data_IF_328157837277
#
_entry.id   IF_328157837277
#
_cell.length_a   1.000
_cell.length_b   1.000
_cell.length_c   1.000
_cell.angle_alpha   90.00
_cell.angle_beta   90.00
_cell.angle_gamma   90.00
#
_symmetry.space_group_name_H-M   'P 1'
#
loop_
_entity.id
_entity.type
_entity.pdbx_description
1 polymer ?
#
# COMPACT_ATOMS: atom_id res chain seq x y z
N UNK A 1 -33.02 21.27 17.14
CA UNK A 1 -32.95 19.56 16.19
C UNK A 1 -32.26 20.43 14.80
N UNK A 2 -31.27 20.70 14.21
CA UNK A 2 -30.05 20.00 14.61
C UNK A 2 -29.74 18.14 13.77
N UNK A 3 -30.37 18.61 12.19
CA UNK A 3 -29.71 17.91 10.90
C UNK A 3 -29.24 17.99 10.08
N UNK A 4 -29.68 19.49 9.31
CA UNK A 4 -30.50 20.00 8.04
C UNK A 4 -29.14 20.76 7.87
N UNK A 5 -27.67 21.34 8.35
CA UNK A 5 -26.65 21.47 7.91
C UNK A 5 -25.80 20.14 7.76
N UNK A 6 -26.36 19.74 6.25
CA UNK A 6 -25.41 19.69 5.24
C UNK A 6 -23.80 19.90 5.50
N UNK A 7 -23.24 19.13 6.53
CA UNK A 7 -21.59 18.92 6.57
C UNK A 7 -21.29 17.88 5.21
N UNK A 8 -21.40 18.87 4.16
CA UNK A 8 -21.48 18.43 3.03
C UNK A 8 -19.79 18.50 3.05
N UNK A 9 -19.06 17.95 3.79
CA UNK A 9 -17.34 18.54 4.04
C UNK A 9 -16.83 16.45 4.99
N UNK A 10 -16.15 16.12 3.93
CA UNK A 10 -15.54 14.93 3.98
C UNK A 10 -15.72 14.06 4.91
N UNK A 11 -16.81 13.47 4.66
CA UNK A 11 -17.06 11.82 4.99
C UNK A 11 -15.69 10.72 4.36
N UNK A 12 -14.66 10.60 4.65
CA UNK A 12 -13.81 9.62 4.86
C UNK A 12 -14.80 8.32 5.16
N UNK A 13 -15.78 7.90 4.50
CA UNK A 13 -15.86 6.47 4.74
C UNK A 13 -15.23 5.64 5.44
N UNK A 14 -15.51 5.28 6.73
CA UNK A 14 -14.58 4.25 7.41
C UNK A 14 -13.88 3.08 5.91
N UNK A 15 -14.89 2.57 4.95
CA UNK A 15 -14.57 1.29 4.33
C UNK A 15 -13.35 2.62 3.35
N UNK A 16 -13.41 3.61 2.81
CA UNK A 16 -11.81 3.96 2.17
C UNK A 16 -10.36 4.22 3.24
N UNK A 17 -10.69 4.87 4.46
CA UNK A 17 -9.63 4.00 4.93
C UNK A 17 -8.93 2.94 5.23
N UNK A 18 -9.71 1.95 5.04
CA UNK A 18 -9.35 0.23 5.46
C UNK A 18 -9.02 -0.06 3.86
N UNK A 19 -8.95 0.36 2.84
CA UNK A 19 -8.91 0.01 1.21
C UNK A 19 -7.63 0.67 1.40
N UNK A 20 -7.47 2.04 2.04
CA UNK A 20 -5.83 2.76 1.99
C UNK A 20 -5.03 1.70 2.44
N UNK A 21 -5.30 1.46 4.14
CA UNK A 21 -4.21 1.23 4.78
C UNK A 21 -4.25 -0.77 4.53
N UNK A 22 -4.71 -1.15 3.79
CA UNK A 22 -4.99 -2.47 3.06
C UNK A 22 -3.79 -2.26 1.80
N UNK A 23 -3.79 -1.20 1.08
CA UNK A 23 -3.38 -1.28 -0.36
C UNK A 23 -1.94 -0.85 0.26
N UNK A 24 -1.89 0.13 1.26
CA UNK A 24 -0.48 0.50 1.91
C UNK A 24 0.46 -0.62 2.54
N UNK A 25 -0.26 -1.86 3.21
CA UNK A 25 0.29 -3.21 3.88
C UNK A 25 0.59 -4.22 2.49
N UNK A 26 -0.22 -4.00 1.54
CA UNK A 26 -0.14 -5.24 0.14
C UNK A 26 1.42 -4.14 -0.36
N UNK A 27 1.16 -3.09 -0.47
CA UNK A 27 2.60 -2.56 -1.35
C UNK A 27 3.82 -2.67 -0.76
N UNK A 28 3.65 -1.67 1.03
CA UNK A 28 5.28 -2.63 1.72
C UNK A 28 5.91 -3.46 1.31
N UNK A 29 4.38 -4.32 2.26
CA UNK A 29 5.21 -6.02 2.24
C UNK A 29 5.53 -6.63 0.46
N UNK A 30 4.54 -6.40 -0.19
CA UNK A 30 5.43 -6.50 -1.93
C UNK A 30 7.09 -6.16 -1.67
N UNK A 31 6.87 -4.58 -1.96
CA UNK A 31 8.42 -3.80 -1.52
C UNK A 31 9.35 -4.67 -0.91
N UNK A 32 8.67 -5.03 0.59
CA UNK A 32 10.17 -5.93 1.47
C UNK A 32 10.63 -6.84 0.79
N UNK A 33 9.57 -7.47 0.37
CA UNK A 33 9.86 -8.86 -0.22
C UNK A 33 10.92 -8.78 -1.52
N UNK A 34 10.81 -7.67 -2.73
CA UNK A 34 11.54 -7.98 -3.39
C UNK A 34 12.81 -6.95 -3.29
N UNK A 35 12.74 -6.06 -2.68
CA UNK A 35 14.06 -5.12 -2.05
C UNK A 35 15.55 -6.27 -1.33
N UNK A 36 14.36 -7.09 -0.69
CA UNK A 36 15.97 -8.19 0.26
C UNK A 36 16.35 -8.84 -0.72
N UNK A 37 15.58 -9.16 -2.01
CA UNK A 37 16.19 -9.95 -2.87
C UNK A 37 17.32 -9.48 -3.77
N UNK A 38 16.67 -8.35 -4.34
CA UNK A 38 17.55 -7.61 -5.03
C UNK A 38 18.51 -6.17 -4.72
N UNK A 39 18.65 -6.03 -3.31
CA UNK A 39 19.53 -5.03 -2.75
C UNK A 39 20.97 -5.98 -2.49
N UNK A 40 22.17 -4.98 -2.93
CA UNK A 40 23.46 -5.86 -2.91
C UNK A 40 24.27 -5.71 -1.97
N UNK A 41 23.57 -5.74 -0.74
CA UNK A 41 24.41 -5.94 0.95
C UNK A 41 24.25 -7.63 0.79
N UNK A 42 24.84 -7.32 2.58
CA UNK A 42 24.66 -8.44 3.18
C UNK A 42 23.33 -9.54 3.47
N UNK A 43 22.41 -10.37 3.54
CA UNK A 43 21.50 -10.62 3.59
C UNK A 43 20.83 -10.27 4.87
N UNK A 44 21.30 -10.55 5.83
CA UNK A 44 20.59 -9.52 6.95
C UNK A 44 20.29 -7.70 6.23
N UNK A 45 21.35 -7.27 6.26
CA UNK A 45 21.57 -5.41 6.01
C UNK A 45 20.22 -5.49 5.05
N UNK A 46 19.87 -6.40 3.54
CA UNK A 46 18.78 -6.16 2.76
C UNK A 46 17.87 -6.57 3.48
N UNK A 47 17.50 -7.20 4.40
CA UNK A 47 16.28 -7.17 4.91
C UNK A 47 15.85 -6.20 5.69
N UNK A 48 16.63 -6.02 6.45
CA UNK A 48 16.62 -4.22 7.48
C UNK A 48 16.14 -3.62 6.67
N UNK A 49 17.00 -3.01 5.99
CA UNK A 49 16.95 -1.77 4.75
C UNK A 49 15.94 -1.97 3.98
N UNK A 50 15.51 -3.06 3.61
CA UNK A 50 14.51 -3.20 2.39
C UNK A 50 13.21 -2.82 3.56
N UNK A 51 13.09 -3.57 4.86
CA UNK A 51 11.93 -3.28 5.70
C UNK A 51 11.46 -1.75 6.14
N UNK A 52 12.77 -1.20 6.25
CA UNK A 52 12.72 0.58 6.53
C UNK A 52 12.41 1.82 4.92
N UNK A 53 13.11 0.80 3.65
CA UNK A 53 12.34 1.89 2.45
C UNK A 53 10.64 1.21 3.00
N UNK A 54 10.22 -0.05 2.55
CA UNK A 54 8.74 -0.15 2.97
C UNK A 54 8.10 0.45 4.04
N UNK A 55 8.92 0.67 4.81
CA UNK A 55 7.81 1.69 5.95
C UNK A 55 7.56 3.01 5.65
N UNK A 56 9.04 3.76 5.28
CA UNK A 56 9.24 5.10 4.37
C UNK A 56 7.85 5.06 3.46
N UNK A 57 7.47 4.09 2.40
CA UNK A 57 6.82 3.88 1.58
C UNK A 57 5.63 3.86 2.04
N UNK A 58 5.26 2.81 3.03
CA UNK A 58 3.55 3.24 3.75
C UNK A 58 2.89 4.21 4.04
N UNK A 59 3.97 5.20 4.65
CA UNK A 59 3.67 6.41 5.39
C UNK A 59 3.30 6.85 4.14
N UNK A 60 4.12 7.30 2.91
CA UNK A 60 3.74 8.59 1.80
C UNK A 60 2.83 7.62 1.28
N UNK A 61 2.72 6.65 0.74
CA UNK A 61 1.26 5.94 0.34
C UNK A 61 -0.18 6.20 1.12
N UNK A 62 -0.17 6.57 2.32
CA UNK A 62 -1.27 6.73 3.10
C UNK A 62 -1.62 7.82 2.96
N UNK A 63 -0.50 8.99 2.96
CA UNK A 63 -0.79 10.78 2.93
C UNK A 63 -1.23 10.96 1.34
N UNK A 64 -0.45 10.38 0.63
CA UNK A 64 -0.66 10.77 -1.01
C UNK A 64 -2.17 10.03 -0.98
N UNK A 65 -2.63 8.72 -0.97
CA UNK A 65 -3.94 8.05 -1.32
C UNK A 65 -5.04 9.23 -1.16
N UNK A 66 -5.10 9.27 0.90
CA UNK A 66 -6.29 10.07 1.14
C UNK A 66 -6.25 11.87 0.47
N UNK A 67 -5.70 12.39 -0.33
CA UNK A 67 -5.56 13.57 -1.22
C UNK A 67 -5.67 12.99 -2.62
N UNK A 68 -6.56 11.88 -2.38
CA UNK A 68 -6.59 11.61 -3.90
C UNK A 68 -8.58 11.86 -3.97
N UNK A 69 -8.86 12.65 -4.63
CA UNK A 69 -10.49 12.89 -4.42
C UNK A 69 -11.08 11.98 -5.88
N UNK A 70 -10.42 11.65 -6.44
CA UNK A 70 -11.13 11.05 -7.91
C UNK A 70 -11.29 9.76 -7.31
N UNK A 71 -12.33 9.50 -7.47
CA UNK A 71 -13.30 7.57 -6.91
C UNK A 71 -12.29 6.86 -8.06
N UNK A 72 -12.25 7.03 -9.55
CA UNK A 72 -11.74 6.19 -10.52
C UNK A 72 -10.49 5.66 -10.20
N UNK A 73 -9.38 6.77 -9.50
CA UNK A 73 -8.26 6.88 -9.38
C UNK A 73 -7.77 5.96 -8.14
N UNK A 74 -8.61 6.58 -6.97
CA UNK A 74 -8.51 5.84 -5.66
C UNK A 74 -8.51 4.22 -5.62
N UNK A 75 -9.39 3.85 -6.46
CA UNK A 75 -9.88 2.13 -6.73
C UNK A 75 -8.84 1.61 -7.17
N UNK A 76 -8.25 1.73 -8.49
CA UNK A 76 -7.09 1.88 -9.06
C UNK A 76 -6.02 1.67 -8.64
N UNK A 77 -5.54 2.65 -8.00
CA UNK A 77 -4.09 2.24 -6.62
C UNK A 77 -4.55 1.67 -5.81
N UNK A 78 -5.59 1.50 -5.52
CA UNK A 78 -5.82 0.63 -4.01
C UNK A 78 -5.76 -0.66 -4.25
N UNK A 79 -6.59 -1.15 -5.66
CA UNK A 79 -6.60 -2.54 -6.15
C UNK A 79 -5.38 -2.99 -6.83
N UNK A 80 -4.10 -2.62 -7.34
CA UNK A 80 -2.73 -2.79 -7.84
C UNK A 80 -2.05 -3.10 -6.44
N UNK A 81 -2.29 -3.11 -5.47
CA UNK A 81 -1.27 -3.45 -4.22
C UNK A 81 -1.51 -4.66 -4.40
N UNK A 82 -3.05 -5.03 -4.06
CA UNK A 82 -3.32 -6.89 -4.46
C UNK A 82 -2.61 -7.59 -5.36
N UNK A 83 -2.89 -6.86 -6.18
CA UNK A 83 -2.39 -7.81 -7.43
C UNK A 83 -1.10 -8.22 -7.51
N UNK A 84 -0.16 -7.06 -7.00
CA UNK A 84 1.46 -7.11 -7.17
C UNK A 84 1.75 -8.15 -5.93
N UNK A 85 0.53 -8.06 -4.99
CA UNK A 85 1.82 -9.01 -3.36
C UNK A 85 1.04 -10.66 -4.04
N UNK A 86 -0.15 -10.76 -4.95
CA UNK A 86 -0.49 -12.22 -5.70
C UNK A 86 0.34 -12.44 -6.76
N UNK A 87 1.07 -11.44 -7.29
CA UNK A 87 1.82 -11.90 -8.27
C UNK A 87 3.39 -12.06 -8.27
N UNK A 88 3.69 -11.56 -7.22
CA UNK A 88 4.79 -12.10 -6.57
C UNK A 88 4.45 -13.14 -5.61
N UNK A 89 3.58 -13.59 -4.87
CA UNK A 89 3.44 -14.66 -4.36
C UNK A 89 3.58 -16.26 -5.61
N UNK A 90 2.84 -15.70 -6.24
CA UNK A 90 2.74 -16.73 -7.76
C UNK A 90 3.96 -16.92 -8.31
N UNK A 91 4.84 -15.80 -8.17
CA UNK A 91 6.00 -15.89 -8.83
C UNK A 91 7.19 -16.91 -8.20
N UNK A 92 7.09 -16.34 -6.79
CA UNK A 92 7.74 -16.99 -5.48
C UNK A 92 7.18 -18.74 -5.49
N UNK A 93 5.78 -19.11 -5.81
CA UNK A 93 5.34 -20.46 -5.69
C UNK A 93 5.83 -21.11 -7.32
N UNK A 94 6.52 -20.58 -8.17
CA UNK A 94 7.04 -21.01 -9.22
C UNK A 94 8.20 -21.09 -9.00
N UNK A 95 9.41 -20.57 -8.07
CA UNK A 95 10.44 -20.24 -8.44
C UNK A 95 11.28 -19.48 -8.99
N UNK A 96 10.80 -18.59 -9.62
CA UNK A 96 10.64 -17.64 -10.04
C UNK A 96 11.27 -16.28 -9.54
N UNK A 97 10.51 -16.01 -8.46
CA UNK A 97 11.51 -14.57 -7.27
C UNK A 97 11.78 -15.58 -6.37
#
# INVERSE_FOLDING_TARGET
MSHLKKQENFNFTYSRIFFICLAAYCYSSWLSLVLAKWLPFAKAENVYFSVFISFIFFIFYIVFTSSILSKLWFWMINSLGVVLLVSYWLLAKWGVA
#
